data_IF_739021695685
#
_entry.id   IF_739021695685
#
_cell.length_a   1.000
_cell.length_b   1.000
_cell.length_c   1.000
_cell.angle_alpha   90.00
_cell.angle_beta   90.00
_cell.angle_gamma   90.00
#
_symmetry.space_group_name_H-M   'P 1'
#
loop_
_entity.id
_entity.type
_entity.pdbx_description
1 polymer ?
#
# COMPACT_ATOMS: atom_id res chain seq x y z
N UNK A 1 -6.93 5.12 12.74
CA UNK A 1 -6.14 4.60 11.97
C UNK A 1 -6.54 4.79 10.23
N UNK A 2 -5.96 4.34 9.44
CA UNK A 2 -6.28 5.00 7.97
C UNK A 2 -5.84 2.84 7.46
N UNK A 3 -7.06 2.39 6.22
CA UNK A 3 -6.93 1.30 5.93
C UNK A 3 -6.46 1.50 4.59
N UNK A 4 -5.83 0.78 3.59
CA UNK A 4 -5.54 1.17 2.31
C UNK A 4 -5.68 -0.48 1.65
N UNK A 5 -7.16 0.29 0.59
CA UNK A 5 -6.91 -0.98 -0.79
C UNK A 5 -5.42 -1.44 -1.30
N UNK A 6 -5.75 -2.77 -1.85
CA UNK A 6 -4.58 -3.09 -2.80
C UNK A 6 -3.49 -2.25 -3.53
N UNK A 7 -2.09 -2.27 -2.70
CA UNK A 7 -1.35 -1.07 -3.45
C UNK A 7 0.22 -1.84 -4.03
N UNK A 8 -0.05 -3.10 -4.00
CA UNK A 8 1.26 -3.65 -4.96
C UNK A 8 0.82 -3.65 -6.02
N UNK A 9 2.12 -3.65 -7.01
CA UNK A 9 1.95 -3.89 -8.22
C UNK A 9 1.16 -4.56 -9.07
N UNK A 10 0.39 -3.98 -9.89
CA UNK A 10 -0.48 -4.20 -10.54
C UNK A 10 -1.38 -4.15 -12.14
N UNK A 11 -1.88 -5.09 -12.98
CA UNK A 11 -2.06 -4.48 -14.27
C UNK A 11 -3.56 -3.46 -14.58
N UNK A 12 -4.82 -3.77 -13.27
CA UNK A 12 -5.95 -2.82 -12.82
C UNK A 12 -5.58 -1.69 -12.03
N UNK A 13 -6.48 -1.06 -11.84
CA UNK A 13 -6.90 0.16 -11.60
C UNK A 13 -7.00 -0.35 -9.54
N UNK A 14 -7.97 -1.13 -10.04
CA UNK A 14 -8.54 -1.71 -8.27
C UNK A 14 -7.64 -2.93 -7.69
N UNK A 15 -6.24 -2.82 -8.15
CA UNK A 15 -5.31 -3.63 -7.98
C UNK A 15 -4.86 -4.99 -6.79
N UNK A 16 -6.33 -6.01 -7.24
CA UNK A 16 -6.86 -7.21 -6.56
C UNK A 16 -5.93 -8.08 -7.23
N UNK A 17 -5.56 -7.86 -8.56
CA UNK A 17 -4.66 -8.81 -9.39
C UNK A 17 -3.01 -8.42 -9.43
N UNK A 18 -2.89 -8.23 -8.15
CA UNK A 18 -1.34 -8.32 -7.91
C UNK A 18 -0.34 -9.08 -8.55
N UNK A 19 0.62 -8.76 -9.31
CA UNK A 19 1.42 -9.13 -9.96
C UNK A 19 2.56 -9.51 -9.55
N UNK A 20 3.09 -8.98 -8.45
CA UNK A 20 3.72 -9.27 -7.59
C UNK A 20 3.62 -8.31 -5.91
N UNK A 21 4.23 -9.35 -4.85
CA UNK A 21 3.83 -8.09 -3.22
C UNK A 21 4.71 -7.77 -2.86
N UNK A 22 6.22 -7.59 -4.15
CA UNK A 22 7.41 -6.97 -3.22
C UNK A 22 7.72 -5.65 -3.16
N UNK A 23 6.76 -5.16 -4.10
CA UNK A 23 7.17 -3.72 -4.41
C UNK A 23 5.47 -2.87 -4.39
N UNK A 24 5.27 -1.90 -3.72
CA UNK A 24 4.11 -0.87 -4.02
C UNK A 24 4.76 -0.36 -5.29
N UNK A 25 2.88 0.09 -6.16
CA UNK A 25 2.87 0.08 -7.35
C UNK A 25 3.74 1.58 -7.45
N UNK A 26 4.42 1.45 -8.15
CA UNK A 26 5.25 2.59 -8.83
C UNK A 26 4.02 4.31 -9.22
N UNK A 27 3.10 3.45 -9.47
CA UNK A 27 2.29 4.90 -10.13
C UNK A 27 1.61 5.11 -8.50
N UNK A 28 1.37 4.75 -7.41
CA UNK A 28 0.78 5.23 -6.20
C UNK A 28 2.34 5.61 -5.45
N UNK A 29 3.25 5.72 -5.87
CA UNK A 29 4.61 6.48 -5.17
C UNK A 29 5.12 5.79 -4.85
N UNK A 30 5.72 4.41 -5.20
CA UNK A 30 6.23 3.17 -4.83
C UNK A 30 6.51 2.96 -3.07
N UNK A 31 7.20 2.13 -2.25
CA UNK A 31 7.51 1.83 -1.29
C UNK A 31 8.40 3.52 -0.39
N UNK A 32 9.08 3.91 -0.98
CA UNK A 32 9.16 5.33 -0.29
C UNK A 32 8.00 6.14 -0.24
N UNK A 33 7.28 6.37 -0.86
CA UNK A 33 5.99 7.11 -0.18
C UNK A 33 5.00 6.38 0.84
N UNK A 34 4.65 4.61 0.86
CA UNK A 34 4.21 3.87 1.72
C UNK A 34 5.40 4.14 3.48
N UNK A 35 6.25 4.32 2.94
CA UNK A 35 6.93 4.42 4.29
C UNK A 35 7.01 6.20 4.68
N UNK A 36 7.08 6.69 3.81
CA UNK A 36 6.56 8.05 4.44
C UNK A 36 5.44 8.55 4.90
N UNK A 37 4.54 7.81 5.00
CA UNK A 37 3.28 7.66 4.94
C UNK A 37 2.70 7.22 6.51
N UNK A 38 3.28 5.84 6.65
CA UNK A 38 3.79 5.52 7.72
C UNK A 38 4.10 6.11 8.58
N UNK A 39 5.09 6.51 8.63
CA UNK A 39 6.17 7.58 9.92
C UNK A 39 4.90 8.75 9.98
N UNK A 40 4.39 9.61 9.34
CA UNK A 40 3.49 10.65 9.36
C UNK A 40 2.06 10.01 10.14
N UNK A 41 1.82 8.86 9.74
CA UNK A 41 0.57 8.08 10.59
C UNK A 41 1.50 7.65 12.16
N UNK A 42 2.60 7.50 12.24
CA UNK A 42 3.14 6.85 13.90
C UNK A 42 3.04 8.09 14.16
N UNK A 43 3.67 8.89 13.69
CA UNK A 43 3.71 10.58 14.14
C UNK A 43 2.64 11.25 15.05
N UNK A 44 1.50 10.65 14.31
CA UNK A 44 0.06 11.24 14.75
C UNK A 44 -0.54 10.51 15.80
N UNK A 45 -0.04 9.12 16.80
CA UNK A 45 -0.72 8.23 17.10
C UNK A 45 -1.24 6.95 16.33
N UNK A 46 -1.38 7.10 15.01
CA UNK A 46 -2.25 6.62 14.00
C UNK A 46 -1.65 5.64 13.86
N UNK A 47 -2.55 4.12 13.10
CA UNK A 47 -2.01 3.09 12.61
C UNK A 47 -2.52 2.92 11.20
N UNK A 48 -1.63 1.82 9.94
CA UNK A 48 -1.90 1.80 9.22
C UNK A 48 -1.81 0.81 8.87
N UNK A 49 -3.11 -0.11 8.04
CA UNK A 49 -3.08 -1.29 7.50
C UNK A 49 -3.41 -1.53 6.25
N UNK A 50 -3.18 -2.82 5.94
CA UNK A 50 -3.35 -2.76 4.03
C UNK A 50 -4.24 -4.21 4.29
N UNK A 51 -4.76 -4.23 2.74
CA UNK A 51 -5.48 -5.53 2.34
C UNK A 51 -4.94 -6.03 1.46
N UNK A 52 -4.28 -7.56 1.72
CA UNK A 52 -3.63 -8.52 1.27
C UNK A 52 -4.45 -9.49 0.72
N UNK A 53 -4.97 -9.60 -0.67
CA UNK A 53 -5.71 -10.91 -1.28
C UNK A 53 -4.76 -11.62 -2.27
N UNK A 54 -4.74 -13.19 -1.38
CA UNK A 54 -4.13 -13.93 -1.50
C UNK A 54 -4.78 -15.73 -2.37
N UNK A 55 -6.14 -15.26 -3.28
CA UNK A 55 -6.64 -15.82 -4.08
C UNK A 55 -6.44 -16.47 -5.32
#
# INVERSE_FOLDING_TARGET
>A
MIYLTPFFTAGSVHRYDASTFEHVDPLLGGDRALASLARACHERGMRLMGDLTLN
#
